data_IF_776572556661
#
_entry.id   IF_776572556661
#
_cell.length_a   1.000
_cell.length_b   1.000
_cell.length_c   1.000
_cell.angle_alpha   90.00
_cell.angle_beta   90.00
_cell.angle_gamma   90.00
#
_symmetry.space_group_name_H-M   'P 1'
#
loop_
_entity.id
_entity.type
_entity.pdbx_description
1 polymer ?
#
# COMPACT_ATOMS: atom_id res chain seq x y z
N UNK A 1 -22.71 -13.25 11.19
CA UNK A 1 -22.12 -12.16 11.30
C UNK A 1 -21.17 -11.91 10.01
N UNK A 2 -21.28 -11.05 9.24
CA UNK A 2 -20.50 -10.85 7.95
C UNK A 2 -19.51 -9.57 8.08
N UNK A 3 -18.01 -9.58 7.61
CA UNK A 3 -17.28 -8.73 7.18
C UNK A 3 -17.42 -8.60 5.86
N UNK A 4 -17.35 -7.49 5.48
CA UNK A 4 -17.15 -6.94 3.82
C UNK A 4 -16.16 -5.85 3.92
N UNK A 5 -15.54 -6.65 3.02
CA UNK A 5 -13.69 -5.91 2.11
C UNK A 5 -14.28 -5.66 0.83
N UNK A 6 -13.70 -4.39 0.69
CA UNK A 6 -13.84 -3.75 -0.39
C UNK A 6 -12.92 -4.71 -1.71
N UNK A 7 -12.79 -4.93 -3.06
CA UNK A 7 -12.00 -5.40 -3.39
C UNK A 7 -10.73 -5.20 -3.24
N UNK A 8 -10.37 -4.01 -3.39
CA UNK A 8 -8.80 -3.19 -2.84
C UNK A 8 -8.37 -4.28 -1.56
N UNK A 9 -9.38 -4.27 -0.48
CA UNK A 9 -8.91 -4.62 1.02
C UNK A 9 -8.79 -6.44 0.68
N UNK A 10 -9.89 -7.02 0.06
CA UNK A 10 -9.79 -8.19 -0.14
C UNK A 10 -8.24 -8.69 -0.92
N UNK A 11 -8.11 -7.99 -1.80
CA UNK A 11 -6.90 -8.51 -2.47
C UNK A 11 -5.54 -8.31 -1.67
N UNK A 12 -5.11 -7.18 -1.41
CA UNK A 12 -3.94 -6.67 -0.37
C UNK A 12 -3.98 -7.98 0.56
N UNK A 13 -5.28 -8.07 1.14
CA UNK A 13 -4.75 -9.07 2.29
C UNK A 13 -5.04 -10.59 2.02
N UNK A 14 -5.50 -11.10 0.97
CA UNK A 14 -4.55 -11.64 0.17
C UNK A 14 -3.41 -12.35 -0.15
N UNK A 15 -2.56 -11.06 -0.53
CA UNK A 15 -1.06 -10.96 -1.15
C UNK A 15 -0.64 -11.43 0.77
N UNK A 16 -0.84 -10.35 1.79
CA UNK A 16 -0.35 -10.72 2.69
C UNK A 16 -0.42 -12.03 3.41
N UNK A 17 -1.38 -12.86 3.63
CA UNK A 17 -2.03 -14.19 3.66
C UNK A 17 -0.93 -14.89 3.25
N UNK A 18 -0.91 -15.11 2.14
CA UNK A 18 -0.34 -15.80 1.58
C UNK A 18 1.38 -16.01 2.03
N UNK A 19 2.34 -14.66 1.57
CA UNK A 19 3.45 -14.01 1.87
C UNK A 19 3.40 -14.95 3.70
N UNK A 20 2.67 -14.69 4.46
CA UNK A 20 2.83 -14.72 6.36
C UNK A 20 2.58 -16.69 5.99
N UNK A 21 1.66 -17.66 5.60
CA UNK A 21 1.39 -18.37 5.21
C UNK A 21 2.27 -19.69 4.56
N UNK A 22 2.57 -19.28 3.39
CA UNK A 22 3.41 -20.29 2.87
C UNK A 22 4.45 -20.23 2.56
N UNK A 23 5.15 -18.91 2.73
CA UNK A 23 6.49 -18.34 2.11
C UNK A 23 7.43 -18.05 3.45
N UNK A 24 6.54 -17.66 4.90
CA UNK A 24 7.41 -17.89 6.18
C UNK A 24 6.66 -18.42 7.50
N UNK A 25 7.39 -18.83 8.17
CA UNK A 25 6.93 -19.31 9.86
C UNK A 25 6.49 -18.06 10.55
N UNK A 26 5.94 -17.04 9.33
CA UNK A 26 5.62 -15.60 10.40
C UNK A 26 4.43 -15.28 11.40
N UNK A 27 3.53 -16.20 10.49
CA UNK A 27 2.09 -16.31 11.12
C UNK A 27 2.07 -16.48 13.19
N UNK A 28 2.95 -17.91 13.31
CA UNK A 28 3.36 -18.07 14.23
C UNK A 28 3.98 -16.89 15.47
N UNK A 29 4.90 -15.96 15.27
CA UNK A 29 5.12 -14.85 15.85
C UNK A 29 4.48 -14.11 15.82
N UNK A 30 3.54 -14.08 14.59
CA UNK A 30 2.48 -12.57 15.10
C UNK A 30 1.20 -13.05 16.04
N UNK A 31 0.76 -14.06 15.59
CA UNK A 31 -0.55 -14.72 16.22
C UNK A 31 -0.23 -16.14 16.71
N UNK A 32 0.07 -15.91 17.90
CA UNK A 32 0.36 -16.81 18.75
C UNK A 32 -0.44 -18.28 18.87
N UNK A 33 -1.64 -17.32 18.92
CA UNK A 33 -2.79 -18.18 19.81
C UNK A 33 -3.09 -18.81 18.62
N UNK A 34 -3.21 -20.32 18.45
CA UNK A 34 -3.49 -20.81 16.99
C UNK A 34 -5.11 -21.48 17.36
N UNK A 35 -6.25 -20.82 18.32
CA UNK A 35 -7.44 -20.92 18.23
C UNK A 35 -8.24 -19.63 16.93
N UNK A 36 -7.08 -18.80 17.18
CA UNK A 36 -7.25 -17.67 16.06
C UNK A 36 -6.92 -18.07 14.47
N UNK A 37 -6.32 -19.02 14.66
CA UNK A 37 -5.72 -19.47 13.12
C UNK A 37 -6.92 -19.69 12.40
N UNK A 38 -7.95 -20.58 12.93
CA UNK A 38 -9.39 -20.90 12.46
C UNK A 38 -10.07 -20.06 11.25
N UNK A 39 -10.04 -18.78 12.35
CA UNK A 39 -10.57 -17.82 11.58
C UNK A 39 -9.88 -17.21 10.26
N UNK A 40 -8.56 -17.20 10.05
CA UNK A 40 -7.55 -16.65 9.41
C UNK A 40 -7.87 -17.77 8.37
N UNK A 41 -7.64 -19.30 8.93
CA UNK A 41 -7.75 -20.09 7.33
C UNK A 41 -9.04 -19.94 6.75
N UNK A 42 -10.05 -20.05 7.46
CA UNK A 42 -11.76 -19.06 6.62
C UNK A 42 -12.07 -18.25 6.06
N UNK A 43 -10.72 -17.17 6.62
CA UNK A 43 -10.93 -15.70 5.42
C UNK A 43 -9.81 -16.19 4.13
N UNK A 44 -8.87 -16.70 4.46
CA UNK A 44 -7.64 -16.77 3.52
C UNK A 44 -8.43 -17.78 2.25
N UNK A 45 -8.96 -19.00 3.22
CA UNK A 45 -10.19 -19.91 1.77
C UNK A 45 -10.83 -19.25 1.17
N UNK A 46 -11.33 -18.58 1.66
CA UNK A 46 -12.71 -18.09 0.60
C UNK A 46 -12.58 -16.76 -0.02
N UNK A 47 -11.22 -15.94 0.26
CA UNK A 47 -10.38 -14.75 -0.23
C UNK A 47 -9.58 -15.61 -2.00
N UNK A 48 -9.01 -16.99 -1.36
CA UNK A 48 -8.74 -17.67 -2.74
C UNK A 48 -9.39 -17.82 -4.02
N UNK A 49 -10.55 -18.29 -3.56
CA UNK A 49 -12.33 -18.84 -4.06
C UNK A 49 -12.22 -17.53 -4.92
N UNK A 50 -12.54 -16.52 -4.60
CA UNK A 50 -12.98 -15.16 -5.01
C UNK A 50 -12.26 -14.55 -5.73
N UNK A 51 -10.56 -14.26 -5.63
CA UNK A 51 -9.82 -13.44 -6.55
C UNK A 51 -9.50 -14.35 -7.65
N UNK A 52 -9.37 -13.72 -8.85
CA UNK A 52 -9.26 -14.70 -9.86
C UNK A 52 -8.10 -13.84 -10.64
N UNK A 53 -7.72 -12.47 -9.89
CA UNK A 53 -6.51 -11.51 -9.89
C UNK A 53 -4.94 -11.91 -9.73
N UNK A 54 -5.00 -13.12 -8.27
CA UNK A 54 -3.82 -13.48 -8.24
C UNK A 54 -3.22 -14.64 -9.03
N UNK A 55 -3.94 -15.36 -9.81
CA UNK A 55 -3.51 -15.70 -11.35
C UNK A 55 -3.13 -15.28 -12.50
N UNK A 56 -3.57 -13.67 -12.47
CA UNK A 56 -2.95 -12.91 -13.64
C UNK A 56 -1.59 -12.53 -13.81
N UNK A 57 -0.78 -12.37 -14.97
CA UNK A 57 0.04 -12.11 -14.90
C UNK A 57 0.49 -10.64 -14.90
N UNK A 58 -0.02 -9.59 -15.02
CA UNK A 58 0.17 -8.43 -14.47
C UNK A 58 -0.13 -8.55 -12.48
N UNK A 59 -0.55 -9.62 -12.37
CA UNK A 59 -0.56 -9.49 -10.63
C UNK A 59 -0.21 -8.37 -10.01
N UNK A 60 1.10 -8.60 -9.89
CA UNK A 60 2.05 -7.21 -9.48
C UNK A 60 1.68 -5.95 -9.41
N UNK A 61 0.99 -5.56 -10.69
CA UNK A 61 0.69 -4.42 -11.33
C UNK A 61 -0.20 -3.59 -10.54
N UNK A 62 -1.26 -4.96 -10.41
CA UNK A 62 -2.54 -4.55 -10.08
C UNK A 62 -2.77 -4.73 -8.36
N UNK A 63 -1.66 -5.39 -8.01
CA UNK A 63 -1.38 -5.16 -6.23
C UNK A 63 -1.38 -4.01 -5.94
N UNK A 64 -0.16 -3.08 -6.46
CA UNK A 64 0.71 -2.01 -6.24
C UNK A 64 -0.09 -1.16 -6.18
N UNK A 65 -1.34 -1.02 -7.18
CA UNK A 65 -2.17 -0.68 -7.57
C UNK A 65 -3.30 -0.49 -6.36
N UNK A 66 -4.20 -1.19 -5.78
CA UNK A 66 -4.89 -1.94 -5.02
C UNK A 66 -4.45 -0.88 -4.01
N UNK A 67 -2.87 -1.43 -3.54
CA UNK A 67 -2.63 -0.60 -2.28
C UNK A 67 -2.38 0.84 -2.10
N UNK A 68 -2.35 1.32 -3.59
CA UNK A 68 -2.07 2.51 -3.24
C UNK A 68 -3.20 3.44 -3.29
N UNK A 69 -4.45 2.74 -3.86
CA UNK A 69 -5.68 2.91 -3.40
C UNK A 69 -6.06 3.01 -2.25
N UNK A 70 -6.02 2.24 -1.54
CA UNK A 70 -5.78 1.77 0.01
C UNK A 70 -5.46 2.98 0.91
N UNK A 71 -4.41 3.43 0.72
CA UNK A 71 -3.17 4.27 1.26
C UNK A 71 -3.73 5.24 1.10
N UNK A 72 -4.29 6.13 -0.45
CA UNK A 72 -4.82 7.08 -0.52
C UNK A 72 -5.92 7.73 -0.05
N UNK A 73 -7.01 6.36 0.40
CA UNK A 73 -8.15 6.55 0.85
C UNK A 73 -8.22 6.41 2.87
N UNK A 74 -6.69 5.71 3.31
CA UNK A 74 -6.66 5.82 5.11
C UNK A 74 -5.96 7.48 5.27
N UNK A 75 -5.58 7.86 4.30
CA UNK A 75 -4.52 9.26 4.55
C UNK A 75 -4.90 10.30 3.71
N UNK A 76 -6.13 10.68 3.88
CA UNK A 76 -6.60 12.32 3.19
C UNK A 76 -5.64 13.06 3.12
N UNK A 77 -5.32 13.53 2.35
CA UNK A 77 -4.33 14.93 2.08
C UNK A 77 -2.94 14.72 2.61
N UNK A 78 -1.73 13.72 2.37
CA UNK A 78 -0.63 14.64 2.35
C UNK A 78 -0.14 15.00 1.01
N UNK A 79 -0.53 15.38 0.02
CA UNK A 79 -0.35 15.92 -1.11
C UNK A 79 -0.19 17.64 -0.01
N UNK A 80 1.06 17.53 0.33
CA UNK A 80 1.84 19.02 0.52
C UNK A 80 2.45 19.47 -1.20
N UNK A 81 1.53 19.88 -1.90
CA UNK A 81 2.26 20.57 -2.95
C UNK A 81 2.70 21.73 -2.46
N UNK A 82 4.24 21.01 -2.68
CA UNK A 82 5.36 22.28 -3.24
C UNK A 82 5.45 23.16 -4.13
N UNK A 83 4.33 24.68 -3.63
CA UNK A 83 3.99 25.39 -4.57
C UNK A 83 5.40 25.90 -4.77
N UNK A 84 5.69 26.06 -5.88
CA UNK A 84 6.97 26.51 -6.96
C UNK A 84 6.57 28.49 -6.37
N UNK A 85 7.23 29.06 -5.41
CA UNK A 85 7.30 30.39 -5.10
C UNK A 85 8.15 30.58 -6.19
N UNK A 86 7.52 31.29 -7.66
CA UNK A 86 8.52 31.93 -8.32
C UNK A 86 8.29 33.62 -7.78
N UNK A 87 9.26 34.35 -8.25
CA UNK A 87 9.22 35.57 -8.33
C UNK A 87 9.96 36.32 -7.12
N UNK A 88 10.92 37.77 -6.99
CA UNK A 88 11.40 38.33 -8.42
C UNK A 88 12.80 39.48 -7.89
N UNK A 89 13.52 39.64 -9.28
CA UNK A 89 14.53 40.17 -8.64
C UNK A 89 14.53 41.32 -8.38
N UNK A 90 15.67 42.10 -7.83
CA UNK A 90 16.75 42.52 -8.22
C UNK A 90 17.84 43.58 -7.92
N UNK A 91 19.49 43.50 -7.81
CA UNK A 91 20.11 44.59 -7.97
C UNK A 91 21.52 44.17 -7.90
N UNK A 92 22.21 44.61 -9.04
CA UNK A 92 23.11 45.48 -9.60
C UNK A 92 24.51 45.21 -9.41
N UNK A 93 25.03 44.66 -10.10
CA UNK A 93 26.48 44.63 -10.80
C UNK A 93 27.49 45.75 -10.40
N UNK A 94 27.84 45.81 -9.78
CA UNK A 94 29.18 46.66 -9.05
C UNK A 94 30.44 46.31 -9.81
N UNK A 95 30.74 46.54 -11.11
CA UNK A 95 32.01 46.58 -11.61
C UNK A 95 32.65 47.98 -11.49
N UNK A 96 34.11 47.94 -11.67
CA UNK A 96 34.96 49.23 -11.26
C UNK A 96 35.43 49.37 -9.87
N UNK A 97 36.52 49.46 -9.49
CA UNK A 97 37.30 50.12 -9.09
C UNK A 97 38.88 49.77 -9.22
N UNK A 98 39.66 50.29 -10.28
CA UNK A 98 40.72 50.70 -10.55
C UNK A 98 41.69 50.96 -9.01
N UNK A 99 42.83 49.89 -8.80
CA UNK A 99 43.88 51.11 -8.40
C UNK A 99 45.50 49.84 -9.30
#
# INVERSE_FOLDING_TARGET
MVIKLTHDEAFVLSDWLYEVMMKSAKLDAIVPDRAVWSGIYAISGALEKSLVEIFMPDYAGRLEQARQRLLGAMGGDEHEEVKATQGVSKESSGDDISA
#
